data_IF_437173639530
#
_entry.id   IF_437173639530
#
_cell.length_a   1.000
_cell.length_b   1.000
_cell.length_c   1.000
_cell.angle_alpha   90.00
_cell.angle_beta   90.00
_cell.angle_gamma   90.00
#
_symmetry.space_group_name_H-M   'P 1'
#
loop_
_entity.id
_entity.type
_entity.pdbx_description
1 polymer ?
#
# COMPACT_ATOMS: atom_id res chain seq x y z
N UNK A 1 -7.96 -5.45 5.85
CA UNK A 1 -6.77 -4.25 5.44
C UNK A 1 -6.91 -3.43 3.88
N UNK A 2 -6.73 -2.25 4.34
CA UNK A 2 -6.77 -1.03 3.23
C UNK A 2 -5.34 -0.19 2.49
N UNK A 3 -4.83 -0.55 1.64
CA UNK A 3 -4.43 0.24 0.91
C UNK A 3 -4.41 1.60 0.05
N UNK A 4 -3.29 2.44 0.58
CA UNK A 4 -3.83 3.91 0.17
C UNK A 4 -3.18 4.39 -0.69
N UNK A 5 -2.68 5.04 -1.86
CA UNK A 5 -1.46 6.09 -2.30
C UNK A 5 -2.27 7.21 -2.13
N UNK A 6 -1.12 8.15 -2.02
CA UNK A 6 -1.25 9.48 -1.66
C UNK A 6 -3.02 9.74 -0.80
N UNK A 7 -2.84 9.28 0.23
CA UNK A 7 -4.22 9.16 0.95
C UNK A 7 -5.50 9.00 0.32
N UNK A 8 -5.42 8.68 -1.31
CA UNK A 8 -6.27 7.98 -1.40
C UNK A 8 -6.53 6.39 -1.83
N UNK A 9 -7.93 5.56 -1.70
CA UNK A 9 -7.59 4.24 -2.22
C UNK A 9 -7.14 4.00 -3.50
N UNK A 10 -6.09 3.39 -3.14
CA UNK A 10 -5.00 2.48 -4.16
C UNK A 10 -6.08 1.84 -5.22
N UNK A 11 -5.64 2.21 -6.46
CA UNK A 11 -6.26 2.23 -8.28
C UNK A 11 -5.17 1.53 -8.98
N UNK A 12 -4.17 1.12 -8.95
CA UNK A 12 -3.36 0.76 -10.09
C UNK A 12 -3.90 -0.93 -10.11
N UNK A 13 -3.79 -1.20 -11.52
CA UNK A 13 -4.35 -2.48 -11.83
C UNK A 13 -2.69 -3.52 -11.93
N UNK A 14 -1.76 -2.67 -12.20
CA UNK A 14 -0.39 -3.22 -12.67
C UNK A 14 0.30 -3.84 -11.01
N UNK A 15 -0.37 -3.29 -9.73
CA UNK A 15 0.13 -3.43 -8.68
C UNK A 15 -0.39 -4.46 -8.07
N UNK A 16 0.74 -5.66 -7.33
CA UNK A 16 -0.28 -6.79 -6.78
C UNK A 16 0.09 -6.98 -5.20
N UNK A 17 -0.95 -7.14 -4.72
CA UNK A 17 -1.88 -7.09 -3.26
C UNK A 17 -2.05 -8.18 -2.66
N UNK A 18 -0.88 -8.97 -1.55
CA UNK A 18 -0.93 -10.20 -0.63
C UNK A 18 -1.06 -9.83 0.56
N UNK A 19 -2.61 -10.00 1.40
CA UNK A 19 -2.79 -9.55 2.40
C UNK A 19 -3.32 -11.05 3.29
N UNK A 20 -2.27 -11.34 3.95
CA UNK A 20 -2.80 -12.87 4.88
C UNK A 20 -3.05 -12.94 6.45
N UNK A 21 -2.84 -13.40 7.08
CA UNK A 21 -3.22 -13.11 8.17
C UNK A 21 -1.98 -12.33 8.92
N UNK A 22 -0.74 -12.69 8.43
CA UNK A 22 0.09 -12.28 9.57
C UNK A 22 1.42 -11.58 8.41
N UNK A 23 0.75 -11.02 7.18
CA UNK A 23 1.28 -10.73 6.11
C UNK A 23 0.85 -9.19 5.77
N UNK A 24 0.87 -8.44 5.38
CA UNK A 24 0.57 -7.04 4.05
C UNK A 24 1.50 -6.77 3.18
N UNK A 25 1.47 -7.21 1.94
CA UNK A 25 2.31 -7.12 1.17
C UNK A 25 1.82 -6.35 -0.41
N UNK A 26 2.65 -5.19 -0.66
CA UNK A 26 2.47 -4.72 -1.90
C UNK A 26 3.64 -5.00 -2.82
N UNK A 27 3.55 -5.27 -3.98
CA UNK A 27 4.32 -5.39 -5.30
C UNK A 27 4.18 -4.59 -6.06
N UNK A 28 4.97 -3.50 -6.53
CA UNK A 28 5.10 -2.99 -8.34
C UNK A 28 6.15 -3.98 -8.52
N UNK A 29 5.70 -5.05 -9.62
CA UNK A 29 6.94 -5.87 -10.58
C UNK A 29 7.65 -4.37 -11.69
N UNK A 30 7.08 -3.52 -12.25
CA UNK A 30 7.74 -2.54 -13.13
C UNK A 30 7.46 -1.25 -12.61
N UNK A 31 8.33 -0.67 -11.95
CA UNK A 31 8.32 0.77 -11.17
C UNK A 31 8.15 1.88 -12.94
N UNK A 32 6.65 2.51 -12.45
CA UNK A 32 6.57 3.90 -13.35
C UNK A 32 6.53 5.00 -12.92
N UNK A 33 6.51 6.32 -13.38
CA UNK A 33 6.42 7.51 -13.02
C UNK A 33 5.60 7.75 -11.75
N UNK A 34 3.70 7.23 -12.75
CA UNK A 34 2.82 7.10 -12.05
C UNK A 34 2.85 6.56 -10.56
N UNK A 35 3.66 5.86 -9.95
CA UNK A 35 3.97 5.45 -9.14
C UNK A 35 4.90 5.79 -7.72
N UNK A 36 5.13 6.99 -8.23
CA UNK A 36 5.53 7.50 -6.92
C UNK A 36 5.08 8.31 -6.01
N UNK A 37 4.90 8.28 -5.16
CA UNK A 37 3.93 8.49 -3.85
C UNK A 37 3.79 7.85 -2.41
N UNK A 38 3.21 8.09 -1.74
CA UNK A 38 3.08 7.64 -0.02
C UNK A 38 2.08 6.27 -0.29
N UNK A 39 2.75 5.58 0.10
CA UNK A 39 1.70 4.55 0.37
C UNK A 39 1.77 3.80 1.25
N UNK A 40 0.65 4.12 2.02
CA UNK A 40 0.11 3.64 3.48
C UNK A 40 -1.09 2.18 3.28
N UNK A 41 -0.73 1.59 4.33
CA UNK A 41 -1.37 0.10 4.79
C UNK A 41 -2.19 0.65 6.34
N UNK A 42 -3.55 0.13 6.05
CA UNK A 42 -4.32 0.29 7.60
C UNK A 42 -4.58 -1.07 7.91
N UNK A 43 -4.53 -1.31 9.36
CA UNK A 43 -5.09 -2.94 9.58
C UNK A 43 -6.10 -2.56 10.47
N UNK A 44 -6.97 -2.92 10.51
CA UNK A 44 -7.98 -2.81 12.11
C UNK A 44 -8.68 -4.17 12.38
N UNK A 45 -8.87 -4.23 13.13
CA UNK A 45 -9.83 -5.18 14.07
C UNK A 45 -10.64 -5.24 15.05
N UNK A 46 -11.18 -5.92 15.91
CA UNK A 46 -12.29 -5.29 16.95
C UNK A 46 -11.41 -5.05 18.13
N UNK A 47 -9.85 -5.05 18.16
CA UNK A 47 -8.91 -4.21 19.67
C UNK A 47 -8.44 -2.98 18.85
N UNK A 48 -8.75 -2.98 17.76
CA UNK A 48 -7.88 -1.21 17.29
C UNK A 48 -7.37 -1.45 15.84
N UNK A 49 -6.13 -0.61 15.37
CA UNK A 49 -6.29 -0.56 14.02
C UNK A 49 -4.25 0.23 14.44
N UNK A 50 -3.97 -0.38 13.54
CA UNK A 50 -2.29 -0.07 12.76
C UNK A 50 -1.98 0.63 11.49
N UNK A 51 -1.40 1.57 11.63
CA UNK A 51 -1.01 2.47 10.32
C UNK A 51 0.56 2.45 9.85
N UNK A 52 0.48 1.88 8.82
CA UNK A 52 2.33 2.17 8.33
C UNK A 52 2.06 2.90 7.28
N UNK A 53 3.46 3.51 6.74
CA UNK A 53 3.16 4.42 5.41
C UNK A 53 4.88 4.40 4.76
N UNK A 54 4.88 4.38 4.00
CA UNK A 54 6.53 4.20 2.64
C UNK A 54 6.34 5.42 1.75
N UNK A 55 7.40 6.24 1.35
CA UNK A 55 7.21 7.02 0.28
C UNK A 55 8.11 5.93 -0.69
N UNK A 56 7.86 6.04 -2.37
CA UNK A 56 8.52 5.81 -3.28
C UNK A 56 8.81 7.12 -4.25
N UNK A 57 10.07 7.38 -4.20
CA UNK A 57 10.66 8.40 -4.30
C UNK A 57 11.14 8.26 -5.88
N UNK A 58 11.29 9.40 -6.83
CA UNK A 58 12.25 8.97 -8.29
C UNK A 58 13.40 9.57 -7.53
N UNK A 59 14.69 8.62 -8.17
CA UNK A 59 16.02 8.57 -7.73
C UNK A 59 16.72 9.64 -8.51
#
# INVERSE_FOLDING_TARGET
VCWLFNNEKLKFDDVQIDDTADLCRLTIPIIRQCHYGTYTVLCENEIGRAIASANLMPN
#
